data_IF_936528501138
#
_entry.id   IF_936528501138
#
_cell.length_a   1.000
_cell.length_b   1.000
_cell.length_c   1.000
_cell.angle_alpha   90.00
_cell.angle_beta   90.00
_cell.angle_gamma   90.00
#
_symmetry.space_group_name_H-M   'P 1'
#
loop_
_entity.id
_entity.type
_entity.pdbx_description
1 polymer ?
#
# COMPACT_ATOMS: atom_id res chain seq x y z
N UNK A 1 0.47 -9.45 14.83
CA UNK A 1 0.38 -7.67 14.55
C UNK A 1 -0.77 -7.30 13.79
N UNK A 2 -0.67 -8.21 12.42
CA UNK A 2 -2.21 -7.61 11.51
C UNK A 2 -3.60 -7.81 12.47
N UNK A 3 -3.18 -8.88 13.11
CA UNK A 3 -4.73 -9.62 13.70
C UNK A 3 -4.73 -8.02 14.97
N UNK A 4 -3.98 -8.17 15.35
CA UNK A 4 -4.23 -6.91 16.67
C UNK A 4 -5.06 -5.58 16.01
N UNK A 5 -4.28 -5.35 14.57
CA UNK A 5 -4.88 -4.02 14.31
C UNK A 5 -5.91 -4.28 13.25
N UNK A 6 -6.68 -5.53 12.72
CA UNK A 6 -7.58 -5.77 12.36
C UNK A 6 -9.10 -5.49 13.52
N UNK A 7 -8.79 -6.06 14.54
CA UNK A 7 -9.23 -5.93 15.75
C UNK A 7 -9.34 -4.63 16.41
N UNK A 8 -8.88 -3.76 15.95
CA UNK A 8 -8.98 -2.45 15.72
C UNK A 8 -9.60 -1.30 15.01
N UNK A 9 -10.20 -2.39 13.81
CA UNK A 9 -10.69 -1.68 12.52
C UNK A 9 -12.14 -2.68 12.50
N UNK A 10 -12.28 -4.05 13.37
CA UNK A 10 -13.44 -4.83 13.32
C UNK A 10 -14.83 -3.82 13.70
N UNK A 11 -14.58 -3.17 14.53
CA UNK A 11 -16.17 -2.14 15.06
C UNK A 11 -16.59 -1.88 13.56
N UNK A 12 -15.50 -1.20 13.07
CA UNK A 12 -16.54 -0.25 11.67
C UNK A 12 -16.27 -1.20 10.58
N UNK A 13 -15.37 -2.55 10.70
CA UNK A 13 -16.00 -3.05 9.57
C UNK A 13 -17.56 -4.08 9.57
N UNK A 14 -17.41 -4.11 10.69
CA UNK A 14 -18.94 -4.96 11.48
C UNK A 14 -19.96 -3.99 10.72
N UNK A 15 -19.92 -2.39 11.56
CA UNK A 15 -21.14 -1.38 11.50
C UNK A 15 -21.10 -1.47 10.06
N UNK A 16 -20.53 -1.73 8.97
CA UNK A 16 -20.52 -1.83 7.49
C UNK A 16 -20.96 -2.91 6.95
N UNK A 17 -21.26 -3.85 7.44
CA UNK A 17 -21.70 -5.02 7.29
C UNK A 17 -20.61 -6.11 6.46
N UNK A 18 -18.62 -5.75 6.64
CA UNK A 18 -18.04 -6.42 6.41
C UNK A 18 -17.71 -7.70 7.80
N UNK A 19 -17.72 -8.57 7.41
CA UNK A 19 -17.24 -9.89 8.54
C UNK A 19 -15.67 -10.10 8.39
N UNK A 20 -15.02 -10.36 9.56
CA UNK A 20 -13.58 -10.47 9.56
C UNK A 20 -13.35 -12.18 9.94
N UNK A 21 -12.39 -13.17 9.04
CA UNK A 21 -11.94 -14.57 10.01
C UNK A 21 -10.53 -14.61 9.38
N UNK A 22 -9.97 -14.92 9.97
CA UNK A 22 -8.36 -15.82 10.46
C UNK A 22 -8.47 -17.08 9.79
N UNK A 23 -7.41 -17.62 9.28
CA UNK A 23 -7.22 -19.12 9.18
C UNK A 23 -5.76 -19.25 9.49
N UNK A 24 -5.74 -19.89 10.59
CA UNK A 24 -4.28 -20.40 10.99
C UNK A 24 -3.64 -22.17 10.84
N UNK A 25 -2.40 -22.49 10.71
CA UNK A 25 -2.71 -24.46 10.72
C UNK A 25 -2.87 -24.54 12.70
N UNK A 26 -2.36 -23.84 13.34
CA UNK A 26 -2.55 -23.67 14.72
C UNK A 26 -4.02 -24.57 15.50
N UNK A 27 -3.81 -25.73 16.60
CA UNK A 27 -5.11 -25.99 16.87
C UNK A 27 -6.17 -24.76 17.44
N UNK A 28 -7.54 -25.05 17.71
CA UNK A 28 -8.21 -24.49 18.20
C UNK A 28 -7.91 -23.87 20.02
N UNK A 29 -7.13 -24.66 20.25
CA UNK A 29 -6.61 -24.28 21.91
C UNK A 29 -5.96 -22.76 21.64
N UNK A 30 -4.50 -23.22 21.09
CA UNK A 30 -3.64 -22.15 20.41
C UNK A 30 -4.17 -21.07 20.14
N UNK A 31 -5.06 -21.16 19.11
CA UNK A 31 -6.10 -20.19 18.77
C UNK A 31 -6.72 -19.17 19.63
N UNK A 32 -7.40 -20.23 20.96
CA UNK A 32 -8.27 -19.65 21.80
C UNK A 32 -7.52 -18.73 22.83
N UNK A 33 -6.50 -19.47 23.28
CA UNK A 33 -5.54 -18.79 24.20
C UNK A 33 -4.98 -17.47 23.46
N UNK A 34 -4.68 -17.58 21.86
CA UNK A 34 -3.79 -16.51 21.64
C UNK A 34 -5.31 -15.07 21.12
N UNK A 35 -6.23 -15.51 21.02
CA UNK A 35 -7.19 -14.69 21.02
C UNK A 35 -7.54 -13.68 22.06
N UNK A 36 -7.53 -14.84 23.34
CA UNK A 36 -7.64 -13.70 24.73
C UNK A 36 -6.62 -13.20 25.21
N UNK A 37 -5.17 -13.77 24.96
CA UNK A 37 -4.23 -13.14 25.27
C UNK A 37 -4.20 -11.39 24.76
N UNK A 38 -4.76 -11.40 23.15
CA UNK A 38 -4.62 -10.04 22.02
C UNK A 38 -5.86 -9.03 22.28
N UNK A 39 -6.89 -10.20 22.86
CA UNK A 39 -8.71 -9.32 22.39
C UNK A 39 -8.67 -9.06 21.45
N UNK A 40 -8.81 -10.62 20.60
CA UNK A 40 -9.38 -10.84 19.53
C UNK A 40 -10.87 -11.39 19.79
N UNK A 41 -11.78 -10.59 18.78
CA UNK A 41 -12.98 -10.77 19.17
C UNK A 41 -13.45 -11.60 17.80
N UNK A 42 -12.85 -11.29 16.70
CA UNK A 42 -13.49 -11.99 15.57
C UNK A 42 -13.13 -13.13 15.46
N UNK A 43 -13.70 -14.14 14.72
CA UNK A 43 -13.50 -15.33 14.61
C UNK A 43 -11.60 -16.03 13.90
N UNK A 44 -11.20 -16.77 15.05
CA UNK A 44 -10.16 -17.27 14.56
C UNK A 44 -10.18 -18.92 14.16
N UNK A 45 -9.97 -19.34 12.71
CA UNK A 45 -10.29 -20.66 12.16
C UNK A 45 -9.17 -21.68 12.43
N UNK A 46 -9.26 -22.85 13.03
CA UNK A 46 -8.02 -23.71 12.63
C UNK A 46 -8.11 -24.58 11.48
N UNK A 47 -7.02 -24.76 10.86
CA UNK A 47 -6.70 -25.36 9.62
C UNK A 47 -5.75 -26.35 9.74
N UNK A 48 -5.76 -27.28 11.07
CA UNK A 48 -4.97 -28.25 11.36
C UNK A 48 -4.81 -29.07 10.36
N UNK A 49 -3.28 -29.22 9.24
CA UNK A 49 -2.94 -30.24 8.48
C UNK A 49 -3.33 -29.13 7.22
N UNK A 50 -3.28 -28.05 7.37
CA UNK A 50 -3.04 -26.74 6.59
C UNK A 50 -4.07 -27.23 5.12
N UNK A 51 -5.27 -27.99 4.68
CA UNK A 51 -5.98 -27.91 3.96
C UNK A 51 -6.79 -26.90 2.39
N UNK A 52 -6.86 -26.10 3.77
CA UNK A 52 -7.50 -24.80 3.19
C UNK A 52 -6.71 -23.88 2.75
N UNK A 53 -5.05 -24.02 3.67
CA UNK A 53 -4.32 -23.16 3.00
C UNK A 53 -3.55 -23.48 1.46
N UNK A 54 -3.36 -25.04 1.56
CA UNK A 54 -3.07 -25.46 0.18
C UNK A 54 -3.87 -25.29 -0.85
N UNK A 55 -4.99 -25.46 -0.52
CA UNK A 55 -6.17 -25.74 -1.47
C UNK A 55 -5.90 -24.07 -2.14
N UNK A 56 -5.76 -23.25 -1.25
CA UNK A 56 -5.65 -21.58 -1.65
C UNK A 56 -4.50 -21.25 -2.18
N UNK A 57 -3.54 -22.50 -2.09
CA UNK A 57 -1.73 -21.83 -3.14
C UNK A 57 -1.54 -21.66 -2.00
N UNK A 58 -1.55 -21.05 -0.80
CA UNK A 58 -0.68 -20.23 0.49
C UNK A 58 0.09 -21.14 1.37
N UNK A 59 0.76 -22.64 0.84
CA UNK A 59 1.69 -22.97 1.66
C UNK A 59 2.60 -22.84 1.61
N UNK A 60 3.46 -22.51 2.17
CA UNK A 60 4.99 -22.41 2.14
C UNK A 60 6.11 -23.39 2.50
N UNK A 61 5.71 -23.76 1.42
CA UNK A 61 6.79 -25.06 1.44
C UNK A 61 8.52 -25.09 1.83
N UNK A 62 8.51 -23.60 1.27
CA UNK A 62 10.16 -23.20 1.57
C UNK A 62 10.32 -22.70 2.82
N UNK A 63 9.66 -22.43 3.80
CA UNK A 63 10.03 -22.09 4.88
C UNK A 63 10.95 -22.67 6.44
N UNK A 64 10.54 -23.81 5.92
CA UNK A 64 11.67 -25.01 6.38
C UNK A 64 13.37 -24.83 5.81
N UNK A 65 13.50 -24.12 4.73
CA UNK A 65 14.69 -23.89 4.09
C UNK A 65 15.11 -22.51 3.99
N UNK A 66 14.23 -21.51 4.61
CA UNK A 66 14.37 -20.40 4.74
C UNK A 66 14.79 -19.89 5.79
N UNK A 67 14.07 -20.34 7.06
CA UNK A 67 14.56 -20.27 8.54
C UNK A 67 16.05 -20.71 8.71
N UNK A 68 16.19 -22.06 8.32
CA UNK A 68 17.80 -21.98 8.51
C UNK A 68 18.63 -21.91 7.63
N UNK A 69 18.62 -21.30 6.30
CA UNK A 69 19.60 -20.85 5.53
C UNK A 69 19.87 -19.52 6.05
N UNK A 70 18.87 -18.57 6.21
CA UNK A 70 18.95 -17.25 6.67
C UNK A 70 19.37 -16.37 8.04
N UNK A 71 18.61 -17.65 9.33
CA UNK A 71 18.08 -17.40 10.58
C UNK A 71 19.45 -18.31 11.47
N UNK A 72 19.49 -19.31 10.62
CA UNK A 72 20.47 -20.06 11.45
C UNK A 72 19.13 -21.15 12.63
N UNK A 73 18.22 -20.69 12.17
CA UNK A 73 17.04 -21.23 13.52
C UNK A 73 16.76 -22.99 12.84
N UNK A 74 16.77 -23.87 13.86
CA UNK A 74 16.56 -25.28 13.24
C UNK A 74 14.76 -24.97 13.38
N UNK A 75 14.39 -25.50 12.12
CA UNK A 75 12.97 -25.48 12.75
C UNK A 75 12.27 -26.37 12.97
N UNK A 76 11.18 -26.49 14.14
CA UNK A 76 10.70 -27.60 14.39
C UNK A 76 9.01 -28.13 13.41
N UNK A 77 9.08 -29.66 13.61
CA UNK A 77 8.00 -30.41 12.47
C UNK A 77 6.63 -29.24 12.57
N UNK A 78 6.55 -28.80 14.02
CA UNK A 78 5.49 -28.59 14.28
C UNK A 78 5.01 -26.91 13.50
N UNK A 79 6.11 -27.06 13.14
CA UNK A 79 6.23 -25.54 11.79
C UNK A 79 5.45 -25.54 10.36
N UNK A 80 5.41 -27.36 10.30
CA UNK A 80 5.02 -27.58 9.16
C UNK A 80 3.41 -26.72 8.90
N UNK A 81 3.39 -26.82 7.59
CA UNK A 81 2.36 -25.87 7.48
C UNK A 81 1.53 -24.16 7.61
N UNK A 82 3.10 -23.60 7.71
CA UNK A 82 3.34 -21.91 7.75
C UNK A 82 2.54 -21.38 6.33
N UNK A 83 1.32 -21.05 6.22
CA UNK A 83 1.05 -19.97 4.91
C UNK A 83 1.98 -18.85 4.72
N UNK A 84 2.08 -18.63 3.41
CA UNK A 84 2.44 -16.95 3.10
C UNK A 84 1.35 -16.20 3.61
N UNK A 85 1.33 -15.82 3.81
CA UNK A 85 0.74 -13.73 3.88
C UNK A 85 -0.05 -13.97 2.88
N UNK A 86 -1.69 -14.34 3.11
CA UNK A 86 -2.69 -13.77 2.07
C UNK A 86 -3.56 -13.49 2.85
N UNK A 87 -4.32 -12.69 1.79
CA UNK A 87 -5.57 -12.18 2.72
C UNK A 87 -6.89 -12.19 1.14
N UNK A 88 -7.51 -12.39 1.27
CA UNK A 88 -8.80 -12.26 0.48
C UNK A 88 -9.73 -11.45 0.65
N UNK A 89 -10.69 -10.74 0.17
CA UNK A 89 -12.04 -9.74 0.16
C UNK A 89 -12.91 -10.64 -0.68
N UNK A 90 -14.08 -11.10 -0.30
CA UNK A 90 -15.02 -11.71 -0.88
C UNK A 90 -16.24 -10.86 -1.07
N UNK A 91 -17.39 -10.70 -2.00
CA UNK A 91 -18.45 -10.51 -2.55
C UNK A 91 -19.86 -11.16 -1.54
N UNK A 92 -20.61 -10.66 -1.17
CA UNK A 92 -21.63 -11.07 -0.95
C UNK A 92 -22.14 -12.72 -1.19
N UNK A 93 -21.54 -12.85 -2.30
CA UNK A 93 -21.81 -14.08 -2.96
C UNK A 93 -20.72 -15.00 -2.77
N UNK A 94 -19.55 -15.06 -2.07
CA UNK A 94 -18.98 -15.55 -1.79
C UNK A 94 -17.18 -15.47 -2.89
N UNK A 95 -17.85 -14.81 -3.47
CA UNK A 95 -17.01 -14.59 -4.78
C UNK A 95 -15.48 -14.10 -4.31
N UNK A 96 -14.21 -14.29 -4.93
CA UNK A 96 -13.13 -13.21 -4.37
C UNK A 96 -12.88 -12.07 -5.41
N UNK A 97 -12.80 -11.08 -4.65
CA UNK A 97 -13.26 -9.52 -5.33
C UNK A 97 -11.29 -9.09 -5.64
N UNK A 98 -10.77 -9.13 -4.03
CA UNK A 98 -9.78 -8.97 -4.64
C UNK A 98 -8.86 -9.65 -3.75
N UNK A 99 -7.35 -9.82 -3.85
CA UNK A 99 -6.64 -10.85 -2.97
C UNK A 99 -5.08 -10.62 -2.93
N UNK A 100 -4.42 -10.44 -1.86
CA UNK A 100 -3.00 -9.95 -1.32
C UNK A 100 -2.26 -10.43 -0.83
N UNK A 101 -1.41 -10.72 -1.79
CA UNK A 101 -0.15 -11.81 -1.02
C UNK A 101 0.91 -11.28 -0.81
N UNK A 102 1.71 -11.55 -0.17
CA UNK A 102 3.39 -11.21 0.18
C UNK A 102 4.28 -12.79 0.40
N UNK A 103 5.67 -12.79 -0.56
CA UNK A 103 6.31 -13.62 -0.67
C UNK A 103 7.15 -13.57 0.81
N UNK A 104 7.16 -12.74 1.54
CA UNK A 104 7.87 -12.29 3.04
C UNK A 104 6.69 -12.54 3.33
N UNK A 105 7.13 -13.65 4.67
CA UNK A 105 6.31 -13.78 6.01
C UNK A 105 6.24 -12.92 6.84
N UNK A 106 7.26 -12.15 6.37
CA UNK A 106 7.38 -10.66 7.70
C UNK A 106 6.93 -9.60 6.83
N UNK A 107 6.34 -9.48 5.54
CA UNK A 107 5.30 -7.99 5.35
C UNK A 107 4.24 -8.41 5.21
N UNK A 108 3.47 -7.19 5.82
CA UNK A 108 1.91 -7.09 6.03
C UNK A 108 1.18 -5.84 5.71
N UNK A 109 0.28 -5.74 5.12
CA UNK A 109 -0.52 -4.51 4.82
C UNK A 109 -0.98 -4.22 5.69
N UNK A 110 -1.21 -2.33 6.19
CA UNK A 110 -1.97 -2.23 7.13
C UNK A 110 -2.97 -2.72 7.26
N UNK A 111 -3.98 -2.65 8.10
CA UNK A 111 -5.75 -3.29 8.16
C UNK A 111 -6.39 -2.22 7.51
N UNK A 112 -5.83 -0.80 7.45
CA UNK A 112 -6.61 0.62 6.83
C UNK A 112 -6.69 -0.22 5.01
N UNK A 113 -5.50 -0.87 4.32
CA UNK A 113 -5.41 -1.07 2.91
C UNK A 113 -6.99 -2.25 2.91
N UNK A 114 -7.13 -3.23 3.77
CA UNK A 114 -8.39 -4.14 3.86
C UNK A 114 -9.82 -3.31 3.78
N UNK A 115 -9.50 -2.67 4.88
CA UNK A 115 -10.88 -2.10 5.05
C UNK A 115 -11.11 -1.14 3.98
N UNK A 116 -10.21 -0.23 2.96
CA UNK A 116 -10.61 0.46 2.22
C UNK A 116 -10.98 -0.27 0.97
N UNK A 117 -10.11 -1.82 0.52
CA UNK A 117 -10.72 -2.69 -0.19
C UNK A 117 -12.17 -3.45 0.29
N UNK A 118 -12.52 -3.70 1.33
CA UNK A 118 -13.52 -3.89 2.05
C UNK A 118 -14.66 -3.30 1.74
N UNK A 119 -14.30 -2.21 1.65
CA UNK A 119 -15.52 -0.59 1.75
C UNK A 119 -15.79 -0.04 0.52
N UNK A 120 -14.75 -0.64 -0.47
CA UNK A 120 -14.75 -0.02 -2.11
C UNK A 120 -14.01 1.32 -1.80
N UNK A 121 -13.39 2.15 -0.87
CA UNK A 121 -13.24 3.04 -0.30
C UNK A 121 -11.81 3.74 -1.42
N UNK A 122 -11.48 2.57 -1.62
CA UNK A 122 -9.63 3.14 -1.80
C UNK A 122 -9.66 4.20 -2.86
N UNK A 123 -10.10 4.66 -3.85
CA UNK A 123 -9.91 5.64 -4.76
C UNK A 123 -11.01 7.06 -4.20
N UNK A 124 -11.73 7.15 -3.16
CA UNK A 124 -13.03 7.87 -2.66
C UNK A 124 -11.97 8.18 -1.41
N UNK A 125 -10.91 7.89 -0.71
CA UNK A 125 -10.95 8.76 0.47
C UNK A 125 -10.44 10.08 0.43
N UNK A 126 -10.81 10.61 0.44
CA UNK A 126 -10.42 12.19 0.62
C UNK A 126 -9.24 12.61 1.54
N UNK A 127 -8.63 13.52 1.04
CA UNK A 127 -7.26 13.80 2.00
C UNK A 127 -7.66 14.79 3.54
N UNK A 128 -6.97 13.96 4.21
CA UNK A 128 -7.12 14.94 5.48
C UNK A 128 -6.78 16.37 5.43
N UNK A 129 -7.83 17.09 6.27
CA UNK A 129 -7.83 18.53 6.03
C UNK A 129 -6.54 18.62 6.44
N UNK A 130 -5.38 18.50 6.89
CA UNK A 130 -4.06 18.80 7.83
C UNK A 130 -3.16 18.28 6.84
N UNK A 131 -3.72 17.48 5.35
CA UNK A 131 -2.39 16.96 4.86
C UNK A 131 -1.33 17.97 4.38
N UNK A 132 -0.03 17.43 3.93
CA UNK A 132 1.11 18.21 3.49
C UNK A 132 0.83 18.88 2.05
N UNK A 133 1.37 19.87 1.84
CA UNK A 133 0.60 20.22 0.31
C UNK A 133 2.09 21.21 -0.07
N UNK A 134 1.87 21.60 -1.47
CA UNK A 134 2.95 22.12 -2.02
C UNK A 134 2.01 23.01 -3.62
N UNK A 135 2.16 24.12 -3.74
CA UNK A 135 2.15 24.42 -4.76
C UNK A 135 3.15 25.62 -5.41
N UNK A 136 3.07 24.98 -6.86
CA UNK A 136 3.73 25.45 -7.87
C UNK A 136 3.31 26.90 -8.97
N UNK A 137 1.80 26.83 -8.47
CA UNK A 137 1.12 27.86 -9.27
C UNK A 137 0.51 27.54 -10.50
N UNK A 138 0.99 26.10 -11.06
CA UNK A 138 0.41 25.34 -12.39
C UNK A 138 -0.52 24.28 -11.94
N UNK A 139 0.28 23.36 -10.78
CA UNK A 139 -0.37 22.22 -10.24
C UNK A 139 0.00 22.30 -8.63
N UNK A 140 -0.52 21.88 -7.53
CA UNK A 140 -1.22 21.81 -6.56
C UNK A 140 -0.70 20.34 -6.26
N UNK A 141 -0.25 19.70 -4.84
CA UNK A 141 0.06 18.83 -4.48
C UNK A 141 -0.31 18.15 -3.13
N UNK A 142 -1.18 17.59 -2.89
CA UNK A 142 -1.10 17.49 -1.47
C UNK A 142 -0.95 15.64 -1.36
N UNK A 143 0.04 15.10 -0.35
CA UNK A 143 0.30 13.96 0.28
C UNK A 143 0.16 13.44 1.56
N UNK A 144 -0.46 12.47 1.38
CA UNK A 144 -0.64 11.46 3.13
C UNK A 144 -0.28 10.34 2.92
N UNK A 145 0.15 9.71 3.69
CA UNK A 145 0.24 7.89 4.55
C UNK A 145 -1.59 7.24 4.69
N UNK A 146 -1.37 6.52 4.31
CA UNK A 146 -2.72 5.46 4.64
C UNK A 146 -3.01 5.44 6.96
N UNK A 147 -1.84 5.47 6.75
CA UNK A 147 -1.72 5.39 8.32
C UNK A 147 -0.87 6.44 9.25
N UNK A 148 -0.86 7.58 10.20
CA UNK A 148 0.09 8.40 10.87
C UNK A 148 1.24 7.86 11.31
N UNK A 149 1.51 6.18 11.43
CA UNK A 149 2.12 5.34 11.92
C UNK A 149 2.95 4.07 11.12
N UNK A 150 4.05 3.26 11.39
CA UNK A 150 4.38 2.58 10.95
C UNK A 150 5.12 1.66 11.71
N UNK A 151 5.17 0.21 11.42
CA UNK A 151 5.92 -0.95 12.16
C UNK A 151 6.71 -1.06 10.54
N UNK A 152 8.25 -1.99 11.31
CA UNK A 152 9.24 -2.64 10.71
C UNK A 152 8.25 -4.06 10.21
N UNK A 153 8.45 -4.09 8.53
CA UNK A 153 8.25 -4.60 7.41
C UNK A 153 6.49 -4.35 6.91
N UNK A 154 5.82 -3.60 7.88
CA UNK A 154 4.30 -2.67 7.41
C UNK A 154 4.73 -2.31 5.78
N UNK A 155 3.60 -2.92 5.45
CA UNK A 155 3.40 -1.75 4.22
C UNK A 155 2.36 -0.87 4.38
N UNK A 156 2.82 0.30 4.09
CA UNK A 156 1.97 1.70 4.03
C UNK A 156 2.16 2.61 2.88
N UNK A 157 1.04 3.04 2.86
CA UNK A 157 0.96 3.54 1.36
C UNK A 157 0.66 4.93 1.12
N UNK A 158 1.27 5.68 0.41
CA UNK A 158 1.21 7.23 -0.04
C UNK A 158 0.64 7.93 -0.65
N UNK A 159 -0.60 8.27 -0.37
CA UNK A 159 -1.29 8.94 -1.56
C UNK A 159 -0.98 9.81 -1.85
N UNK A 160 -0.79 10.59 -3.07
CA UNK A 160 -0.55 11.93 -3.96
C UNK A 160 -1.64 12.41 -4.76
N UNK A 161 -2.28 13.43 -4.38
CA UNK A 161 -3.14 14.17 -5.46
C UNK A 161 -2.72 15.37 -5.44
N UNK A 162 -2.91 14.90 -7.01
CA UNK A 162 -2.04 16.31 -8.03
C UNK A 162 -3.34 16.76 -8.77
N UNK A 163 -3.77 18.47 -8.31
CA UNK A 163 -4.75 19.32 -9.19
C UNK A 163 -4.02 20.24 -10.26
N UNK A 164 -4.17 20.21 -11.27
CA UNK A 164 -3.63 20.73 -12.04
C UNK A 164 -4.20 22.06 -12.71
N UNK A 165 -4.29 23.51 -13.02
CA UNK A 165 -4.82 24.60 -12.70
C UNK A 165 -5.54 24.14 -14.49
N UNK A 166 -6.78 24.63 -14.58
CA UNK A 166 -7.85 24.52 -15.63
C UNK A 166 -7.09 24.61 -17.22
N UNK A 167 -6.78 23.99 -18.19
CA UNK A 167 -6.42 23.90 -19.43
C UNK A 167 -4.81 23.64 -19.33
N UNK A 168 -4.40 23.07 -18.37
CA UNK A 168 -3.11 22.49 -18.40
C UNK A 168 -2.89 20.72 -18.47
N UNK A 169 -2.20 20.00 -19.36
CA UNK A 169 -1.50 19.06 -18.70
C UNK A 169 -0.30 18.72 -18.75
N UNK A 170 0.24 17.74 -17.92
CA UNK A 170 1.38 17.09 -18.09
C UNK A 170 1.52 16.08 -18.53
N UNK A 171 2.77 15.68 -19.43
CA UNK A 171 3.08 14.41 -20.10
C UNK A 171 3.39 13.05 -19.17
N UNK A 172 3.14 12.32 -19.58
CA UNK A 172 3.40 10.81 -18.87
C UNK A 172 4.29 9.98 -20.19
N UNK A 173 4.82 8.89 -20.14
CA UNK A 173 5.78 8.06 -21.18
C UNK A 173 4.61 7.41 -21.80
N UNK A 174 4.90 7.37 -22.97
CA UNK A 174 6.24 8.12 -23.57
C UNK A 174 6.18 9.78 -24.14
N UNK A 175 7.07 10.77 -24.04
CA UNK A 175 7.16 11.82 -23.69
C UNK A 175 7.53 12.25 -24.75
N UNK A 176 7.64 13.72 -25.83
CA UNK A 176 8.23 13.99 -26.72
C UNK A 176 9.55 14.84 -26.64
N UNK A 177 10.60 14.40 -27.61
CA UNK A 177 11.85 14.90 -27.20
C UNK A 177 11.82 16.47 -26.62
N UNK A 178 13.10 16.74 -25.99
CA UNK A 178 12.73 17.67 -24.63
C UNK A 178 11.98 18.50 -23.84
N UNK A 179 10.86 17.33 -23.51
CA UNK A 179 9.91 17.60 -22.77
C UNK A 179 10.31 16.67 -21.37
N UNK A 180 9.61 17.18 -19.90
CA UNK A 180 9.54 16.63 -19.09
C UNK A 180 8.19 15.72 -18.50
N UNK A 181 8.58 15.04 -18.40
CA UNK A 181 7.40 13.85 -17.82
C UNK A 181 6.94 14.34 -16.29
N UNK A 182 5.45 14.17 -16.12
CA UNK A 182 5.34 13.91 -14.69
C UNK A 182 6.28 12.67 -13.97
N UNK A 183 6.71 13.14 -12.74
CA UNK A 183 7.68 11.84 -12.03
C UNK A 183 7.47 12.20 -10.84
N UNK A 184 7.41 11.15 -10.31
CA UNK A 184 7.17 10.89 -8.42
C UNK A 184 8.10 10.34 -7.74
N UNK A 185 8.78 11.17 -6.99
CA UNK A 185 9.64 10.11 -6.43
C UNK A 185 9.91 10.08 -4.99
N UNK A 186 10.25 9.35 -4.11
CA UNK A 186 10.22 9.37 -2.19
C UNK A 186 11.77 9.89 -2.49
N UNK A 187 12.52 10.51 -2.08
CA UNK A 187 13.67 10.63 -1.53
C UNK A 187 14.12 9.54 -0.93
N UNK A 188 15.47 8.77 -1.44
CA UNK A 188 16.03 8.01 -0.45
C UNK A 188 16.44 8.49 1.24
N UNK A 189 15.67 7.33 2.03
CA UNK A 189 16.12 7.05 3.06
C UNK A 189 16.96 5.71 3.65
N UNK A 190 17.55 5.80 4.83
CA UNK A 190 18.55 4.15 4.51
C UNK A 190 17.31 3.54 5.55
N UNK A 191 17.03 2.22 5.38
CA UNK A 191 15.42 1.34 5.73
C UNK A 191 14.42 1.60 5.09
N UNK A 192 14.48 2.36 4.37
CA UNK A 192 12.84 2.49 3.44
C UNK A 192 12.89 2.13 2.43
N UNK A 193 12.07 1.44 2.10
CA UNK A 193 11.66 0.36 0.30
C UNK A 193 11.20 1.12 -0.34
N UNK A 194 10.30 1.52 -1.28
CA UNK A 194 9.99 2.12 -2.00
C UNK A 194 9.49 1.60 -2.93
N UNK A 195 7.81 1.28 -3.42
CA UNK A 195 7.39 0.62 -4.51
C UNK A 195 7.43 1.32 -5.60
N UNK A 196 7.20 0.83 -6.67
CA UNK A 196 6.42 1.71 -7.76
C UNK A 196 5.11 2.74 -7.68
N UNK A 197 5.50 3.60 -8.09
CA UNK A 197 4.03 4.59 -8.23
C UNK A 197 3.20 4.07 -9.25
N UNK A 198 1.71 3.52 -8.67
CA UNK A 198 0.23 3.11 -9.02
C UNK A 198 0.00 4.47 -9.49
N UNK A 199 -0.44 4.98 -10.93
CA UNK A 199 -1.22 6.22 -11.48
C UNK A 199 -2.09 5.65 -12.26
N UNK A 200 -3.34 6.53 -12.62
CA UNK A 200 -4.32 6.55 -13.16
C UNK A 200 -3.74 6.53 -14.52
N UNK A 201 -4.90 5.61 -16.01
CA UNK A 201 -4.69 5.81 -17.16
C UNK A 201 -4.53 7.00 -17.24
N UNK A 202 -3.63 7.56 -18.11
CA UNK A 202 -3.50 8.55 -18.96
C UNK A 202 -4.04 8.57 -20.36
N UNK A 203 -4.70 9.99 -20.75
CA UNK A 203 -5.31 10.40 -21.64
C UNK A 203 -4.25 10.22 -23.20
N UNK A 204 -4.99 10.03 -24.33
CA UNK A 204 -4.05 10.27 -25.52
C UNK A 204 -4.07 11.76 -25.95
N UNK A 205 -2.74 11.83 -26.34
CA UNK A 205 -2.99 13.70 -26.53
C UNK A 205 -2.29 14.02 -28.34
N UNK A 206 -2.25 14.36 -28.75
CA UNK A 206 -1.56 14.81 -30.51
C UNK A 206 -1.17 15.83 -30.07
N UNK A 207 0.09 15.90 -30.70
CA UNK A 207 1.05 17.33 -30.34
C UNK A 207 0.93 18.26 -32.12
N UNK A 208 0.81 18.99 -32.21
CA UNK A 208 -0.09 19.76 -33.66
C UNK A 208 1.52 20.14 -34.22
N UNK A 209 1.44 18.86 -35.43
CA UNK A 209 2.90 18.68 -36.52
C UNK A 209 4.04 18.15 -35.60
N UNK A 210 3.64 17.15 -34.97
CA UNK A 210 4.00 15.63 -34.56
C UNK A 210 2.95 14.67 -35.09
N UNK A 211 3.46 13.25 -36.06
CA UNK A 211 3.06 12.18 -36.47
C UNK A 211 3.03 10.89 -35.25
N UNK A 212 3.11 11.60 -34.15
CA UNK A 212 3.59 10.96 -32.76
C UNK A 212 2.06 11.02 -31.97
N UNK A 213 1.42 10.12 -31.16
CA UNK A 213 1.22 10.04 -30.16
C UNK A 213 1.53 9.81 -29.03
N UNK A 214 0.87 10.77 -27.95
CA UNK A 214 1.84 10.65 -26.83
C UNK A 214 0.77 10.69 -25.43
N UNK A 215 0.54 10.61 -24.33
CA UNK A 215 0.03 10.36 -23.36
C UNK A 215 0.08 11.49 -22.66
N UNK A 216 -1.17 12.04 -21.58
CA UNK A 216 -1.22 12.61 -20.77
C UNK A 216 -2.02 12.78 -19.31
N UNK A 217 -1.81 13.50 -18.72
CA UNK A 217 -2.72 13.55 -17.06
C UNK A 217 -3.46 15.13 -17.44
N UNK A 218 -4.55 15.19 -17.72
CA UNK A 218 -4.96 16.18 -17.00
C UNK A 218 -5.89 16.61 -15.76
N UNK A 219 -6.67 17.68 -15.18
CA UNK A 219 -7.06 18.03 -14.24
C UNK A 219 -6.99 17.64 -12.87
N UNK A 220 -7.25 16.35 -12.52
CA UNK A 220 -6.71 15.84 -11.05
C UNK A 220 -6.62 14.27 -11.54
N UNK A 221 -5.05 14.34 -10.81
CA UNK A 221 -4.42 12.92 -10.63
C UNK A 221 -4.17 12.47 -9.23
N UNK A 222 -4.53 10.91 -9.13
CA UNK A 222 -4.62 10.20 -8.24
C UNK A 222 -3.58 9.36 -8.34
N UNK A 223 -2.48 9.59 -7.30
CA UNK A 223 -1.51 8.67 -7.21
C UNK A 223 -0.99 8.28 -6.13
N UNK A 224 -0.39 6.39 -6.15
CA UNK A 224 0.15 5.86 -4.73
C UNK A 224 0.73 5.33 -4.74
N UNK A 225 1.78 5.12 -4.18
CA UNK A 225 3.07 5.09 -3.60
C UNK A 225 3.27 3.86 -2.62
N UNK A 226 3.71 2.91 -2.81
CA UNK A 226 3.80 1.92 -1.88
C UNK A 226 5.14 1.70 -1.18
N UNK A 227 4.91 1.78 0.47
CA UNK A 227 6.20 2.12 1.30
C UNK A 227 6.06 1.08 2.06
N UNK A 228 7.83 0.50 2.81
CA UNK A 228 7.89 -0.40 3.62
C UNK A 228 9.21 -0.30 4.48
N UNK A 229 9.04 -0.20 5.68
CA UNK A 229 10.26 0.41 6.34
C UNK A 229 11.21 -1.30 6.92
N UNK A 230 12.14 -1.64 6.68
CA UNK A 230 12.86 -2.36 7.22
C UNK A 230 13.30 -2.39 8.85
N UNK A 231 13.08 -1.29 9.22
CA UNK A 231 13.65 -0.92 10.84
C UNK A 231 12.28 -0.19 11.10
N UNK A 232 12.52 0.50 12.63
CA UNK A 232 12.33 1.57 12.92
C UNK A 232 12.90 2.80 13.18
N UNK A 233 12.43 3.52 12.55
CA UNK A 233 13.35 4.89 12.57
C UNK A 233 12.43 6.07 13.22
N UNK A 234 11.76 5.76 14.14
CA UNK A 234 11.08 6.74 15.11
C UNK A 234 10.15 7.38 14.77
N UNK A 235 10.18 8.75 14.96
CA UNK A 235 9.66 9.86 14.34
C UNK A 235 10.41 10.51 13.21
N UNK A 236 9.88 10.25 11.80
CA UNK A 236 10.68 10.70 10.36
C UNK A 236 9.75 11.22 9.39
N UNK A 237 10.45 11.79 8.83
CA UNK A 237 9.93 12.42 7.52
C UNK A 237 9.92 12.03 6.06
N UNK A 238 9.04 11.74 5.30
CA UNK A 238 9.36 11.14 3.72
C UNK A 238 9.04 12.24 3.06
N UNK A 239 9.86 12.75 2.30
CA UNK A 239 10.12 13.91 1.01
C UNK A 239 9.66 13.36 0.04
N UNK A 240 8.57 13.43 -0.30
CA UNK A 240 8.25 13.33 -1.59
C UNK A 240 8.26 14.53 -3.20
N UNK A 241 9.14 14.22 -4.13
CA UNK A 241 9.93 15.13 -4.96
C UNK A 241 9.07 14.71 -5.98
N UNK A 242 7.88 15.98 -6.33
CA UNK A 242 7.65 15.54 -8.13
C UNK A 242 7.93 16.60 -8.89
N UNK A 243 8.40 16.16 -10.08
CA UNK A 243 8.80 17.07 -11.04
C UNK A 243 8.16 16.67 -12.39
N UNK A 244 7.65 17.82 -12.62
CA UNK A 244 6.79 17.88 -14.33
C UNK A 244 7.00 19.10 -14.99
N UNK A 245 6.29 19.28 -15.90
CA UNK A 245 6.54 20.35 -16.72
C UNK A 245 4.43 20.41 -17.56
N UNK A 246 4.11 21.43 -17.08
CA UNK A 246 2.54 21.88 -17.64
C UNK A 246 2.91 22.59 -18.58
N UNK A 247 1.89 22.10 -19.79
CA UNK A 247 1.79 22.70 -20.71
C UNK A 247 -0.06 22.73 -21.03
N UNK A 248 -0.09 24.17 -22.18
CA UNK A 248 -1.29 24.39 -22.49
C UNK A 248 -1.49 23.94 -23.98
N UNK A 249 -2.05 23.51 -24.58
CA UNK A 249 -2.31 23.07 -26.30
C UNK A 249 -1.08 23.19 -27.07
N UNK A 250 -0.43 24.49 -26.74
CA UNK A 250 0.20 25.18 -27.44
C UNK A 250 1.37 25.42 -26.84
N UNK A 251 1.73 25.67 -25.72
CA UNK A 251 2.83 26.52 -24.98
C UNK A 251 2.75 25.10 -23.95
N UNK A 252 4.44 24.94 -23.82
CA UNK A 252 4.97 24.54 -22.35
C UNK A 252 5.40 25.19 -21.83
N UNK A 253 5.34 25.28 -20.44
CA UNK A 253 5.99 26.21 -19.17
C UNK A 253 7.77 25.21 -19.12
N UNK A 254 8.93 26.32 -18.57
CA UNK A 254 9.69 25.49 -17.92
C UNK A 254 9.35 24.10 -16.66
N UNK A 255 9.94 23.46 -17.05
CA UNK A 255 10.06 22.08 -16.04
C UNK A 255 9.77 23.04 -14.44
N UNK A 256 9.25 22.29 -13.29
CA UNK A 256 8.99 22.69 -11.88
C UNK A 256 9.34 21.52 -11.50
N UNK A 257 9.63 21.60 -9.97
CA UNK A 257 9.89 20.60 -8.72
C UNK A 257 9.36 21.34 -7.95
N UNK A 258 8.61 19.85 -7.45
CA UNK A 258 7.54 20.40 -5.87
C UNK A 258 8.51 18.94 -4.83
N UNK A 259 7.99 19.46 -3.48
CA UNK A 259 8.93 18.38 -2.67
C UNK A 259 7.64 18.82 -1.50
N UNK A 260 7.09 17.76 -0.92
CA UNK A 260 5.79 17.78 -0.09
C UNK A 260 6.80 17.03 0.96
N UNK A 261 6.70 17.42 2.43
CA UNK A 261 7.14 16.54 3.84
C UNK A 261 5.99 15.64 3.82
N UNK A 262 6.30 14.36 4.50
CA UNK A 262 5.10 14.09 5.09
C UNK A 262 5.70 13.11 6.56
N UNK A 263 5.53 13.72 7.82
CA UNK A 263 5.81 12.95 9.21
C UNK A 263 4.97 11.62 9.31
N UNK A 264 6.08 10.68 9.43
CA UNK A 264 5.71 9.30 10.23
C UNK A 264 6.25 9.64 11.44
N UNK A 265 5.50 8.63 12.19
CA UNK A 265 6.18 7.60 13.56
C UNK A 265 6.29 5.82 13.66
N UNK A 266 7.98 5.93 13.68
CA UNK A 266 7.91 4.65 13.75
C UNK A 266 7.19 4.02 15.05
N UNK A 267 6.79 2.50 15.64
CA UNK A 267 6.54 2.05 15.84
C UNK A 267 7.00 0.53 16.49
N UNK A 268 7.11 0.04 17.56
CA UNK A 268 8.31 -0.93 17.89
C UNK A 268 7.47 -2.55 16.92
N UNK A 269 7.96 -3.25 16.87
CA UNK A 269 7.21 -4.53 16.59
C UNK A 269 6.59 -5.18 18.10
N UNK A 270 5.29 -5.31 17.72
CA UNK A 270 4.82 -5.99 18.63
C UNK A 270 5.13 -7.59 19.45
N UNK A 271 6.22 -7.75 20.33
CA UNK A 271 6.79 -8.89 20.89
C UNK A 271 6.08 -9.36 21.81
N UNK A 272 6.20 -10.91 22.17
CA UNK A 272 4.99 -11.74 22.84
C UNK A 272 5.68 -11.01 24.41
#
# INVERSE_FOLDING_TARGET
MQLVELQEAWRSLQANGVAIFAISYDSPEVLAAFAEKRGITYPLLSDEGSHTIGALGLLNEQHLVEQHAFYGIQTREEQRGVAYPGTFVLDERGIISEKHFEQSYRVRPTARIFEEYALGTSEATPPPADAPRANGGKLEVQVWADAPTYRPYQQVRLHVDLSLRSGLHVFTSPVPNGFTRLLLEVEPLDGLEVGQPALPAALPFTVAGLDESFVVYEDSIRAMIPLRFTKNLGATVITVRIEYQACTPTVCFPPATLRVDVPLNGLDLIRD
#
